data_IF_593023787141
#
_entry.id   IF_593023787141
#
_cell.length_a   1.000
_cell.length_b   1.000
_cell.length_c   1.000
_cell.angle_alpha   90.00
_cell.angle_beta   90.00
_cell.angle_gamma   90.00
#
_symmetry.space_group_name_H-M   'P 1'
#
loop_
_entity.id
_entity.type
_entity.pdbx_description
1 polymer ?
#
# COMPACT_ATOMS: atom_id res chain seq x y z
N UNK A 1 39.05 25.99 5.90
CA UNK A 1 37.71 25.94 6.17
C UNK A 1 37.37 24.99 4.63
N UNK A 2 37.82 24.05 5.05
CA UNK A 2 36.93 22.87 3.69
C UNK A 2 35.97 21.84 4.25
N UNK A 3 34.67 22.01 4.20
CA UNK A 3 33.64 21.10 4.83
C UNK A 3 34.19 19.58 3.89
N UNK A 4 34.62 18.56 4.18
CA UNK A 4 34.14 17.56 4.42
C UNK A 4 33.58 16.63 3.16
N UNK A 5 34.23 16.05 2.39
CA UNK A 5 33.96 15.53 1.00
C UNK A 5 33.02 14.11 1.49
N UNK A 6 31.28 13.84 1.58
CA UNK A 6 30.81 12.83 2.37
C UNK A 6 30.92 12.05 1.13
N UNK A 7 31.68 10.80 1.68
CA UNK A 7 31.46 9.61 0.78
C UNK A 7 29.54 8.98 1.15
N UNK A 8 29.27 9.33 -0.21
CA UNK A 8 27.71 8.28 -0.12
C UNK A 8 28.37 6.95 -0.45
N UNK A 9 28.68 6.01 -0.09
CA UNK A 9 28.29 4.50 -0.32
C UNK A 9 27.42 3.99 0.76
N UNK A 10 26.37 4.59 0.66
CA UNK A 10 25.70 3.76 1.48
C UNK A 10 24.92 2.43 0.95
N UNK A 11 26.10 1.51 1.41
CA UNK A 11 25.45 0.02 0.69
C UNK A 11 23.92 -0.41 1.60
N UNK A 12 23.06 -0.58 0.80
CA UNK A 12 21.77 -0.46 0.26
C UNK A 12 21.57 -2.05 0.30
N UNK A 13 22.16 -3.21 0.56
CA UNK A 13 22.03 -4.39 0.23
C UNK A 13 22.83 -4.81 1.80
N UNK A 14 21.37 -5.73 2.77
CA UNK A 14 21.63 -6.26 4.06
C UNK A 14 20.52 -6.19 4.90
N UNK A 15 19.30 -6.33 4.65
CA UNK A 15 18.63 -6.70 5.54
C UNK A 15 17.13 -7.76 5.18
N UNK A 16 17.86 -8.92 4.85
CA UNK A 16 16.44 -10.42 4.76
C UNK A 16 16.09 -9.87 5.95
N UNK A 17 14.83 -9.13 6.85
CA UNK A 17 14.08 -9.52 7.52
C UNK A 17 13.45 -10.70 7.38
N UNK A 18 13.54 -11.60 7.96
CA UNK A 18 12.17 -12.48 8.27
C UNK A 18 11.24 -12.53 8.76
N UNK A 19 10.59 -11.45 8.43
CA UNK A 19 9.40 -10.91 8.80
C UNK A 19 8.09 -10.15 7.13
N UNK A 20 8.67 -10.93 6.07
CA UNK A 20 8.34 -10.61 4.92
C UNK A 20 7.25 -11.38 4.48
N UNK A 21 6.55 -12.21 4.97
CA UNK A 21 5.61 -13.33 4.33
C UNK A 21 4.49 -12.45 4.27
N UNK A 22 4.16 -12.01 5.38
CA UNK A 22 3.11 -11.02 5.63
C UNK A 22 2.99 -9.94 4.94
N UNK A 23 3.59 -9.42 5.47
CA UNK A 23 4.04 -8.26 4.00
C UNK A 23 3.40 -8.24 2.62
N UNK A 24 4.66 -9.21 2.10
CA UNK A 24 4.11 -9.42 0.95
C UNK A 24 2.78 -9.99 0.51
N UNK A 25 1.98 -10.34 1.54
CA UNK A 25 0.60 -10.76 1.01
C UNK A 25 -0.23 -9.55 1.15
N UNK A 26 -0.03 -8.89 2.42
CA UNK A 26 -0.85 -7.51 2.38
C UNK A 26 -1.04 -6.28 1.21
N UNK A 27 0.86 -6.30 0.81
CA UNK A 27 1.20 -5.88 -0.30
C UNK A 27 0.09 -6.24 -1.76
N UNK A 28 -0.30 -7.35 -1.55
CA UNK A 28 -0.26 -8.25 -3.22
C UNK A 28 -2.30 -7.61 -2.87
N UNK A 29 -2.64 -7.68 -1.66
CA UNK A 29 -4.48 -7.82 -1.44
C UNK A 29 -4.04 -6.07 -1.30
N UNK A 30 -3.72 -5.56 -0.63
CA UNK A 30 -3.63 -4.04 -1.24
C UNK A 30 -3.66 -3.40 -2.32
N UNK A 31 -2.93 -3.78 -3.25
CA UNK A 31 -2.67 -3.64 -4.40
C UNK A 31 -3.76 -3.87 -5.05
N UNK A 32 -4.67 -5.43 -5.11
CA UNK A 32 -5.57 -5.51 -5.85
C UNK A 32 -7.26 -4.54 -5.40
N UNK A 33 -7.00 -4.29 -3.94
CA UNK A 33 -7.63 -3.27 -3.35
C UNK A 33 -7.90 -1.80 -4.35
N UNK A 34 -6.90 -1.62 -4.08
CA UNK A 34 -6.68 -0.43 -5.21
C UNK A 34 -7.19 -0.58 -6.44
N UNK A 35 -6.62 -1.65 -7.30
CA UNK A 35 -7.26 -2.02 -8.43
C UNK A 35 -8.80 -1.81 -8.62
N UNK A 36 -9.38 -2.82 -7.69
CA UNK A 36 -10.74 -2.97 -7.69
C UNK A 36 -11.45 -1.22 -7.31
N UNK A 37 -10.91 -0.71 -6.66
CA UNK A 37 -11.56 0.91 -6.39
C UNK A 37 -10.72 2.03 -7.00
N UNK A 38 -10.64 1.47 -8.70
CA UNK A 38 -9.94 2.35 -9.58
C UNK A 38 -8.70 3.93 -8.70
N UNK A 39 -7.98 3.36 -7.81
CA UNK A 39 -7.21 3.78 -7.06
C UNK A 39 -5.87 4.00 -7.57
N UNK A 40 -5.39 4.86 -8.38
CA UNK A 40 -3.71 4.63 -9.02
C UNK A 40 -2.76 5.01 -7.87
N UNK A 41 -1.99 4.80 -7.22
CA UNK A 41 -1.20 5.30 -6.35
C UNK A 41 0.36 6.01 -7.32
N UNK A 42 0.34 5.39 -8.26
CA UNK A 42 1.22 6.04 -9.17
C UNK A 42 0.89 7.60 -10.05
N UNK A 43 -0.09 7.60 -10.17
CA UNK A 43 -0.56 8.68 -10.83
C UNK A 43 -1.03 9.69 -9.65
N UNK A 44 -1.03 9.48 -8.07
CA UNK A 44 -1.37 10.38 -7.68
C UNK A 44 0.19 10.47 -6.91
N UNK A 45 0.85 10.19 -6.68
CA UNK A 45 2.37 10.36 -6.85
C UNK A 45 2.66 11.35 -7.62
N UNK A 46 2.73 11.08 -8.76
CA UNK A 46 2.94 12.05 -9.65
C UNK A 46 2.31 13.10 -10.33
N UNK A 47 0.99 13.69 -9.71
CA UNK A 47 0.12 14.69 -9.28
C UNK A 47 0.59 15.05 -7.93
N UNK A 48 1.52 14.51 -7.27
CA UNK A 48 1.79 15.23 -5.76
C UNK A 48 0.79 15.41 -4.99
N UNK A 49 -0.55 14.24 -4.90
CA UNK A 49 -1.46 13.94 -4.03
C UNK A 49 -0.95 13.13 -2.93
N UNK A 50 0.02 12.18 -2.95
CA UNK A 50 0.40 11.17 -1.74
C UNK A 50 2.11 11.43 -2.18
N UNK A 51 2.42 11.07 -0.84
CA UNK A 51 3.72 10.91 -0.66
C UNK A 51 4.33 9.42 -1.29
N UNK A 52 5.33 9.20 -1.37
CA UNK A 52 6.37 7.98 -2.12
C UNK A 52 5.81 6.69 -1.46
N UNK A 53 6.08 7.39 -0.23
CA UNK A 53 5.57 5.53 0.84
C UNK A 53 3.96 5.32 1.14
N UNK A 54 3.31 6.11 0.08
CA UNK A 54 1.60 6.15 0.60
C UNK A 54 1.23 4.89 0.64
N UNK A 55 1.53 3.79 -0.27
CA UNK A 55 1.22 2.79 -0.33
C UNK A 55 1.71 1.75 0.68
N UNK A 56 2.87 1.78 1.12
CA UNK A 56 3.64 1.02 2.55
C UNK A 56 2.96 1.61 3.35
N UNK A 57 2.98 2.78 3.75
CA UNK A 57 1.91 2.97 4.99
C UNK A 57 0.46 2.69 4.88
N UNK A 58 -0.40 2.06 3.78
CA UNK A 58 -1.03 1.57 3.85
C UNK A 58 -1.17 -0.25 4.00
N UNK A 59 -0.35 -0.64 3.74
CA UNK A 59 0.31 -2.26 3.76
C UNK A 59 0.71 -2.33 5.12
N UNK A 60 1.42 -1.60 5.80
CA UNK A 60 1.75 -1.58 7.01
C UNK A 60 0.31 -1.65 8.14
N UNK A 61 -0.14 -0.72 7.32
CA UNK A 61 -1.97 -0.54 8.02
C UNK A 61 -3.03 -2.17 7.91
N UNK A 62 -2.75 -2.21 7.10
CA UNK A 62 -3.22 -3.39 6.24
C UNK A 62 -2.82 -5.18 7.32
N UNK A 63 -1.82 -5.05 7.49
CA UNK A 63 -0.92 -5.74 8.27
C UNK A 63 -1.80 -6.00 10.26
N UNK A 64 -2.33 -5.45 10.07
CA UNK A 64 -3.42 -5.26 11.54
C UNK A 64 -4.78 -5.16 11.55
N UNK A 65 -4.81 -5.90 10.10
CA UNK A 65 -6.43 -5.93 10.27
C UNK A 65 -6.85 -7.57 10.58
N UNK A 66 -8.15 -7.61 10.97
CA UNK A 66 -8.45 -8.82 11.25
C UNK A 66 -9.35 -10.06 10.52
N UNK A 67 -9.24 -10.27 9.59
CA UNK A 67 -9.85 -10.84 8.46
C UNK A 67 -9.25 -10.97 6.82
N UNK A 68 -8.09 -11.03 6.61
CA UNK A 68 -7.20 -10.97 5.44
C UNK A 68 -8.03 -12.22 4.77
N UNK A 69 -8.27 -13.13 4.91
CA UNK A 69 -9.05 -14.39 3.93
C UNK A 69 -10.64 -13.51 3.59
N UNK A 70 -11.23 -13.03 4.41
CA UNK A 70 -12.36 -12.09 3.85
C UNK A 70 -11.58 -11.30 3.09
N UNK A 71 -10.80 -10.62 3.03
CA UNK A 71 -10.33 -9.74 1.82
C UNK A 71 -10.31 -10.06 0.63
N UNK A 72 -9.53 -11.42 0.65
CA UNK A 72 -9.41 -12.05 -0.81
C UNK A 72 -10.99 -12.83 -0.77
N UNK A 73 -11.73 -13.27 -0.64
CA UNK A 73 -13.41 -13.44 -0.84
C UNK A 73 -13.77 -11.88 -1.70
N UNK A 74 -13.72 -10.60 -1.21
CA UNK A 74 -14.49 -9.70 -1.38
C UNK A 74 -13.58 -9.29 -2.63
N UNK A 75 -12.66 -9.55 -3.06
CA UNK A 75 -11.72 -9.09 -4.29
C UNK A 75 -11.87 -10.26 -5.45
N UNK A 76 -12.37 -11.08 -4.99
CA UNK A 76 -12.36 -12.40 -6.01
C UNK A 76 -14.42 -11.89 -6.06
N UNK A 77 -14.67 -11.58 -5.37
CA UNK A 77 -16.64 -11.27 -5.69
C UNK A 77 -16.56 -9.92 -6.19
N UNK A 78 -15.40 -9.12 -6.50
CA UNK A 78 -15.34 -7.73 -7.02
C UNK A 78 -14.57 -7.54 -7.99
N UNK A 79 -14.01 -8.52 -9.15
CA UNK A 79 -12.96 -8.63 -10.23
C UNK A 79 -13.66 -7.72 -11.30
N UNK A 80 -14.42 -7.07 -11.22
CA UNK A 80 -15.36 -6.08 -12.27
C UNK A 80 -15.00 -4.57 -11.44
N UNK A 81 -14.61 -4.89 -10.37
CA UNK A 81 -14.49 -3.37 -9.47
C UNK A 81 -15.84 -3.36 -8.39
N UNK A 82 -15.36 -2.63 -7.31
CA UNK A 82 -16.59 -1.98 -6.48
C UNK A 82 -16.00 -0.27 -6.12
N UNK A 83 -17.23 -0.17 -5.80
CA UNK A 83 -17.44 1.47 -5.38
C UNK A 83 -16.58 1.63 -4.40
N UNK A 84 -17.39 0.64 -3.38
CA UNK A 84 -16.74 1.24 -1.62
C UNK A 84 -15.41 -0.42 -0.72
N UNK A 85 -14.88 0.17 -0.46
CA UNK A 85 -14.25 -0.77 0.61
C UNK A 85 -14.99 -1.92 1.53
N UNK A 86 -14.72 -2.78 1.78
CA UNK A 86 -15.41 -3.73 2.97
C UNK A 86 -15.36 -2.95 4.33
N UNK A 87 -16.71 -3.31 4.85
CA UNK A 87 -16.54 -2.39 6.27
C UNK A 87 -15.63 -3.03 7.16
N UNK A 88 -14.67 -3.86 7.18
CA UNK A 88 -13.38 -4.27 8.21
C UNK A 88 -12.34 -3.80 7.81
N UNK A 89 -12.37 -3.43 6.44
CA UNK A 89 -11.11 -2.78 5.87
C UNK A 89 -10.51 -1.52 6.51
N UNK A 90 -9.00 -2.08 7.27
CA UNK A 90 -9.09 -0.50 8.18
C UNK A 90 -8.37 0.94 7.16
N UNK A 91 -8.28 0.57 5.96
CA UNK A 91 -7.63 1.57 4.88
C UNK A 91 -9.16 2.13 4.27
N UNK A 92 -10.38 1.83 4.47
CA UNK A 92 -11.89 2.24 4.09
C UNK A 92 -11.84 3.77 3.46
N UNK A 93 -11.81 4.46 5.03
CA UNK A 93 -12.13 5.93 4.80
C UNK A 93 -11.04 6.12 4.06
N UNK A 94 -9.05 5.93 3.97
CA UNK A 94 -8.28 6.61 3.28
C UNK A 94 -8.89 6.22 1.36
N UNK A 95 -9.01 4.80 1.27
CA UNK A 95 -9.20 4.68 0.16
C UNK A 95 -10.08 5.15 -0.54
N UNK A 96 -11.20 4.88 -0.02
CA UNK A 96 -12.57 5.91 -0.63
C UNK A 96 -12.34 7.57 -0.93
N UNK A 97 -11.55 7.98 0.02
CA UNK A 97 -11.26 9.19 -0.21
C UNK A 97 -10.47 9.43 -1.70
N UNK A 98 -9.61 8.48 -1.72
CA UNK A 98 -8.70 8.61 -2.93
C UNK A 98 -9.35 8.00 -4.30
N UNK A 99 -10.41 7.31 -4.57
CA UNK A 99 -11.33 7.00 -5.45
C UNK A 99 -12.48 7.85 -6.04
N UNK A 100 -12.18 8.71 -4.72
CA UNK A 100 -13.61 9.91 -5.75
C UNK A 100 -12.94 11.19 -6.01
N UNK A 101 -11.70 10.70 -6.39
CA UNK A 101 -10.46 12.12 -6.77
C UNK A 101 -10.69 11.98 -8.11
#
# INVERSE_FOLDING_TARGET
MVCFSRDVKRNRSEAVMTGTKGYETHERLMNRMAQTLGVDFEELKQRGQCDEGAMENRVHRCMGCTDPEACEVFLADHEAGAEFAPAYCRNKTDLERLAAR
#
